data_IF_727278111432
#
_entry.id   IF_727278111432
#
_cell.length_a   1.000
_cell.length_b   1.000
_cell.length_c   1.000
_cell.angle_alpha   90.00
_cell.angle_beta   90.00
_cell.angle_gamma   90.00
#
_symmetry.space_group_name_H-M   'P 1'
#
loop_
_entity.id
_entity.type
_entity.pdbx_description
1 polymer ?
#
# COMPACT_ATOMS: atom_id res chain seq x y z
N UNK A 1 59.22 30.98 60.29
CA UNK A 1 58.40 31.35 62.09
C UNK A 1 57.27 31.54 62.32
N UNK A 2 56.69 30.97 63.26
CA UNK A 2 55.25 31.06 63.66
C UNK A 2 53.97 31.26 62.93
N UNK A 3 53.52 30.03 63.08
CA UNK A 3 51.88 29.96 63.30
C UNK A 3 51.34 30.69 64.89
N UNK A 4 50.29 31.02 65.03
CA UNK A 4 49.25 30.50 65.64
C UNK A 4 47.83 30.35 64.83
N UNK A 5 47.24 29.45 65.18
CA UNK A 5 46.06 28.76 66.14
C UNK A 5 44.92 28.86 66.29
N UNK A 6 43.79 28.30 66.01
CA UNK A 6 42.66 27.89 65.63
C UNK A 6 41.82 28.85 66.84
N UNK A 7 40.43 29.38 66.12
CA UNK A 7 39.24 29.65 66.77
C UNK A 7 38.54 28.97 66.32
N UNK A 8 37.61 28.40 67.02
CA UNK A 8 36.14 27.22 66.90
C UNK A 8 35.22 27.80 67.40
N UNK A 9 34.03 28.16 67.11
CA UNK A 9 32.88 28.34 67.04
C UNK A 9 32.42 29.54 66.70
N UNK A 10 31.49 29.25 65.50
CA UNK A 10 30.26 30.50 65.68
C UNK A 10 29.32 29.57 64.85
N UNK A 11 28.29 29.11 65.83
CA UNK A 11 27.18 28.43 65.17
C UNK A 11 26.32 29.38 64.00
N UNK A 12 26.15 28.47 63.01
CA UNK A 12 24.98 29.19 62.40
C UNK A 12 23.95 28.85 62.36
N UNK A 13 22.95 29.63 62.30
CA UNK A 13 21.30 29.60 62.74
C UNK A 13 20.89 29.12 61.36
N UNK A 14 19.80 28.61 60.96
CA UNK A 14 19.03 28.08 59.74
C UNK A 14 17.90 29.39 59.64
N UNK A 15 18.75 30.64 58.40
CA UNK A 15 17.92 31.35 57.80
C UNK A 15 16.59 30.61 56.61
N UNK A 16 15.49 29.98 57.33
CA UNK A 16 14.73 29.79 56.50
C UNK A 16 14.41 30.98 55.21
N UNK A 17 15.05 30.49 53.95
CA UNK A 17 14.70 31.48 52.90
C UNK A 17 13.83 30.34 52.06
N UNK A 18 12.53 30.72 52.85
CA UNK A 18 11.35 29.87 51.83
C UNK A 18 11.82 30.33 50.24
N UNK A 19 12.01 29.48 49.10
CA UNK A 19 12.12 30.08 47.83
C UNK A 19 10.78 30.03 47.20
N UNK A 20 10.20 30.60 46.96
CA UNK A 20 8.99 30.72 46.89
C UNK A 20 8.99 30.38 45.08
N UNK A 21 8.88 29.02 45.04
CA UNK A 21 9.07 28.69 43.24
C UNK A 21 7.71 29.12 42.65
N UNK A 22 7.58 30.21 42.58
CA UNK A 22 5.95 30.89 41.31
C UNK A 22 6.39 29.67 40.26
N UNK A 23 5.59 28.71 40.35
CA UNK A 23 5.08 27.15 39.04
C UNK A 23 4.07 28.74 38.48
N UNK A 24 4.39 29.51 37.76
CA UNK A 24 3.79 29.77 35.93
C UNK A 24 3.15 28.60 35.23
N UNK A 25 1.79 27.82 36.19
CA UNK A 25 1.44 27.52 34.63
C UNK A 25 0.95 28.05 33.64
N UNK A 26 1.57 27.77 32.83
CA UNK A 26 0.61 28.62 31.47
C UNK A 26 -0.38 27.74 31.24
N UNK A 27 -1.54 27.75 31.81
CA UNK A 27 -2.70 27.88 31.00
C UNK A 27 -2.88 28.09 29.59
N UNK A 28 -2.80 27.04 28.87
CA UNK A 28 -2.73 27.06 27.90
C UNK A 28 -4.52 26.87 27.54
N UNK A 29 -5.48 28.03 27.79
CA UNK A 29 -6.56 27.78 27.66
C UNK A 29 -6.73 27.82 26.11
N UNK A 30 -7.00 26.29 25.22
CA UNK A 30 -7.11 25.99 24.36
C UNK A 30 -9.04 26.67 23.96
N UNK A 31 -8.54 28.02 22.90
CA UNK A 31 -9.90 28.52 22.87
C UNK A 31 -10.77 27.25 21.78
N UNK A 32 -12.01 26.79 23.15
CA UNK A 32 -13.02 25.98 23.04
C UNK A 32 -13.64 26.84 21.69
N UNK A 33 -13.92 27.33 20.79
CA UNK A 33 -14.85 27.54 19.46
C UNK A 33 -16.48 27.13 20.08
N UNK A 34 -17.00 28.18 20.65
CA UNK A 34 -18.23 27.56 20.82
C UNK A 34 -19.05 26.77 20.00
N UNK A 35 -19.59 25.80 20.45
CA UNK A 35 -20.88 24.81 19.41
C UNK A 35 -21.33 24.89 18.50
N UNK A 36 -21.68 26.66 18.82
CA UNK A 36 -23.12 27.20 17.88
C UNK A 36 -22.15 28.46 16.82
N UNK A 37 -20.65 28.19 17.10
CA UNK A 37 -20.45 29.36 15.53
C UNK A 37 -21.06 28.76 14.41
N UNK A 38 -21.17 29.56 13.65
CA UNK A 38 -21.01 29.49 12.16
C UNK A 38 -19.77 29.14 11.72
N UNK A 39 -19.76 28.06 10.93
CA UNK A 39 -18.56 27.10 9.99
C UNK A 39 -18.84 26.58 9.25
N UNK A 40 -18.03 26.96 7.94
CA UNK A 40 -17.75 26.50 6.50
C UNK A 40 -17.81 24.88 6.66
N UNK A 41 -17.84 24.03 6.08
CA UNK A 41 -17.93 22.93 5.79
C UNK A 41 -16.46 22.20 5.88
N UNK A 42 -15.97 21.43 6.28
CA UNK A 42 -14.72 20.80 6.13
C UNK A 42 -14.55 19.06 6.55
N UNK A 43 -14.37 18.70 5.03
CA UNK A 43 -14.27 17.35 5.02
C UNK A 43 -13.45 16.37 6.30
N UNK A 44 -13.88 15.54 6.68
CA UNK A 44 -13.19 14.95 7.86
C UNK A 44 -12.87 13.39 7.48
N UNK A 45 -13.62 12.90 6.59
CA UNK A 45 -13.49 11.37 5.81
C UNK A 45 -13.90 11.22 4.50
N UNK A 46 -12.99 10.99 3.56
CA UNK A 46 -12.99 10.48 2.32
C UNK A 46 -12.22 9.58 1.69
N UNK A 47 -12.50 8.81 0.74
CA UNK A 47 -12.05 7.41 0.19
C UNK A 47 -10.46 7.70 -0.18
N UNK A 48 -9.91 7.20 -0.80
CA UNK A 48 -8.32 7.20 -0.89
C UNK A 48 -8.76 7.93 -2.41
N UNK A 49 -7.51 8.33 -3.18
CA UNK A 49 -7.43 8.86 -3.96
C UNK A 49 -7.84 8.06 -5.43
N UNK A 50 -6.69 6.59 -4.92
CA UNK A 50 -7.40 5.43 -6.00
C UNK A 50 -8.11 4.51 -5.21
N UNK A 51 -9.40 4.01 -5.10
CA UNK A 51 -10.26 3.26 -4.86
C UNK A 51 -10.43 2.03 -5.89
N UNK A 52 -9.60 1.25 -5.51
CA UNK A 52 -10.02 -0.69 -6.22
C UNK A 52 -10.76 -1.33 -5.53
N UNK A 53 -11.94 -1.49 -6.04
CA UNK A 53 -13.18 -2.15 -5.31
C UNK A 53 -13.17 -4.10 -5.65
N UNK A 54 -13.18 -4.83 -5.17
CA UNK A 54 -13.53 -5.79 -5.07
C UNK A 54 -15.14 -6.18 -5.63
N UNK A 55 -15.64 -6.55 -6.64
CA UNK A 55 -16.71 -6.74 -7.77
C UNK A 55 -17.85 -8.03 -6.97
N UNK A 56 -17.21 -8.32 -6.14
CA UNK A 56 -17.91 -9.34 -5.14
C UNK A 56 -18.60 -8.22 -4.21
N UNK A 57 -18.47 -7.41 -3.62
CA UNK A 57 -18.42 -6.64 -2.12
C UNK A 57 -19.36 -5.29 -3.08
N UNK A 58 -20.08 -4.55 -2.22
CA UNK A 58 -20.71 -3.15 -2.33
C UNK A 58 -19.35 -2.47 -2.58
N UNK A 59 -19.68 -1.01 -3.83
CA UNK A 59 -18.75 -0.22 -3.42
C UNK A 59 -19.17 0.73 -1.90
N UNK A 60 -18.35 1.67 -1.89
CA UNK A 60 -18.54 2.16 -0.55
C UNK A 60 -17.75 3.42 -0.61
N UNK A 61 -18.28 4.74 -0.86
CA UNK A 61 -16.68 6.00 -1.00
C UNK A 61 -17.41 6.58 -0.29
N UNK A 62 -16.51 7.14 0.65
CA UNK A 62 -16.41 7.39 2.02
C UNK A 62 -16.74 9.27 1.87
N UNK A 63 -17.64 10.26 1.78
CA UNK A 63 -17.58 11.67 2.39
C UNK A 63 -18.31 12.36 3.28
N UNK A 64 -17.54 12.10 4.84
CA UNK A 64 -18.08 13.07 5.45
C UNK A 64 -17.51 14.49 5.88
N UNK A 65 -18.35 15.41 6.51
CA UNK A 65 -17.96 16.69 6.78
C UNK A 65 -18.49 17.13 7.75
N UNK A 66 -18.25 18.19 8.82
CA UNK A 66 -18.17 18.76 9.79
C UNK A 66 -18.32 20.31 9.33
N UNK A 67 -19.43 21.29 9.46
CA UNK A 67 -19.95 22.69 9.44
C UNK A 67 -21.28 22.86 10.14
N UNK A 68 -21.60 23.97 10.45
CA UNK A 68 -22.72 24.36 10.88
C UNK A 68 -23.36 25.95 10.42
N UNK A 69 -24.82 25.53 9.44
CA UNK A 69 -25.19 24.39 9.70
C UNK A 69 -24.90 23.53 9.26
N UNK A 70 -25.34 21.76 9.54
CA UNK A 70 -25.03 20.84 8.67
C UNK A 70 -24.91 21.20 7.03
N UNK A 71 -23.57 20.46 6.26
CA UNK A 71 -23.72 20.70 5.27
C UNK A 71 -24.44 19.87 4.43
N UNK A 72 -25.08 19.77 3.47
CA UNK A 72 -25.65 19.03 2.49
C UNK A 72 -24.29 18.78 1.33
N UNK A 73 -24.66 17.55 0.94
CA UNK A 73 -23.64 16.67 -0.18
C UNK A 73 -24.37 16.50 -1.64
N UNK A 74 -23.21 17.19 -2.59
CA UNK A 74 -23.84 16.63 -3.66
C UNK A 74 -22.31 15.83 -4.44
N UNK A 75 -22.54 14.99 -5.62
CA UNK A 75 -21.61 14.04 -5.93
C UNK A 75 -21.42 14.51 -7.60
N UNK A 76 -20.10 14.92 -7.82
CA UNK A 76 -20.07 14.45 -9.54
C UNK A 76 -19.25 13.27 -10.02
N UNK A 77 -19.79 12.57 -11.19
CA UNK A 77 -18.64 11.77 -11.68
C UNK A 77 -18.79 12.44 -13.27
N UNK A 78 -17.35 11.90 -13.61
CA UNK A 78 -16.29 12.25 -15.00
C UNK A 78 -16.83 14.09 -15.04
N UNK A 79 -16.67 14.62 -13.71
CA UNK A 79 -16.89 16.15 -13.85
C UNK A 79 -18.24 16.61 -13.92
N UNK A 80 -19.09 15.68 -14.39
CA UNK A 80 -20.80 15.71 -14.50
C UNK A 80 -21.85 15.88 -13.35
N UNK A 81 -22.48 16.35 -12.93
CA UNK A 81 -23.50 16.16 -12.17
C UNK A 81 -23.88 14.36 -11.47
N UNK A 82 -23.74 13.93 -10.71
CA UNK A 82 -24.34 12.61 -10.36
C UNK A 82 -25.90 12.49 -9.65
N UNK A 83 -26.43 12.44 -10.37
CA UNK A 83 -27.90 12.34 -9.43
C UNK A 83 -27.80 11.20 -9.15
N UNK A 84 -27.89 11.17 -7.45
CA UNK A 84 -28.02 9.40 -6.79
C UNK A 84 -29.40 8.97 -6.68
N UNK A 85 -30.43 9.70 -6.79
CA UNK A 85 -31.49 8.92 -6.81
C UNK A 85 -32.29 9.02 -7.78
N UNK A 86 -31.63 8.86 -9.34
CA UNK A 86 -31.50 8.24 -10.27
C UNK A 86 -31.39 6.78 -10.31
N UNK A 87 -31.07 6.47 -10.24
CA UNK A 87 -30.21 4.78 -9.93
C UNK A 87 -30.22 4.33 -8.24
N UNK A 88 -30.93 3.28 -8.36
CA UNK A 88 -31.95 2.47 -7.27
C UNK A 88 -30.75 1.70 -6.74
N UNK A 89 -29.63 1.42 -7.19
CA UNK A 89 -28.32 0.85 -6.58
C UNK A 89 -27.63 1.82 -6.34
N UNK A 90 -28.07 2.90 -5.79
CA UNK A 90 -27.34 4.33 -5.43
C UNK A 90 -27.95 4.13 -4.36
N UNK A 91 -26.98 4.24 -2.90
CA UNK A 91 -28.09 5.13 -2.13
C UNK A 91 -26.73 5.79 -0.72
N UNK A 92 -27.02 7.38 -0.68
CA UNK A 92 -26.32 8.23 0.14
C UNK A 92 -26.86 8.04 1.61
N UNK A 93 -25.64 7.83 2.77
CA UNK A 93 -25.84 7.78 4.00
C UNK A 93 -26.67 9.18 4.59
N UNK A 94 -27.51 8.83 5.48
CA UNK A 94 -27.98 10.19 6.02
C UNK A 94 -27.55 11.02 6.84
N UNK A 95 -27.68 12.21 6.31
CA UNK A 95 -26.34 12.81 7.59
C UNK A 95 -24.75 13.02 6.97
N UNK A 96 -24.90 12.25 5.72
CA UNK A 96 -23.06 11.98 5.68
C UNK A 96 -23.28 11.72 3.73
N UNK A 97 -22.12 12.19 3.22
CA UNK A 97 -22.34 12.20 1.67
C UNK A 97 -22.15 10.89 1.27
N UNK A 98 -21.69 10.01 2.22
CA UNK A 98 -21.32 8.61 1.90
C UNK A 98 -21.91 8.22 0.92
N UNK A 99 -21.88 7.51 0.05
CA UNK A 99 -22.27 6.54 -1.31
C UNK A 99 -21.88 5.25 -0.93
N UNK A 100 -23.33 4.48 -0.95
CA UNK A 100 -23.03 2.94 -1.23
C UNK A 100 -23.59 2.47 -2.40
N UNK A 101 -22.95 1.63 -3.18
CA UNK A 101 -23.52 1.41 -4.18
C UNK A 101 -23.67 -0.47 -4.00
N UNK A 102 -24.46 -0.33 -4.30
CA UNK A 102 -24.66 -1.92 -4.53
C UNK A 102 -24.95 -2.50 -6.21
N UNK A 103 -23.41 -3.48 -6.40
CA UNK A 103 -23.39 -3.78 -7.73
C UNK A 103 -23.63 -5.00 -7.71
N UNK A 104 -24.46 -5.80 -6.83
CA UNK A 104 -25.18 -7.41 -7.29
C UNK A 104 -26.00 -6.94 -8.22
N UNK A 105 -26.15 -8.28 -9.44
CA UNK A 105 -26.70 -8.16 -10.72
C UNK A 105 -26.26 -7.68 -11.72
N UNK A 106 -25.44 -6.09 -11.40
CA UNK A 106 -24.81 -5.50 -12.20
C UNK A 106 -23.37 -5.54 -13.18
N UNK A 107 -22.92 -5.19 -14.00
CA UNK A 107 -21.55 -5.31 -14.54
C UNK A 107 -21.09 -3.62 -13.58
N UNK A 108 -20.07 -4.47 -12.39
CA UNK A 108 -19.49 -3.95 -11.38
C UNK A 108 -18.82 -2.69 -12.54
N UNK A 109 -18.00 -2.46 -13.71
CA UNK A 109 -17.25 -2.01 -14.35
C UNK A 109 -18.35 -1.01 -14.88
N UNK A 110 -19.49 -0.70 -14.58
CA UNK A 110 -20.54 0.39 -15.37
C UNK A 110 -20.51 1.44 -13.75
N UNK A 111 -20.01 1.02 -12.76
CA UNK A 111 -19.64 2.34 -11.99
C UNK A 111 -17.85 2.59 -11.87
N UNK A 112 -16.88 2.57 -12.71
CA UNK A 112 -15.81 3.36 -12.17
C UNK A 112 -16.25 4.19 -13.48
N UNK A 113 -15.12 5.19 -12.67
CA UNK A 113 -14.99 6.45 -13.33
C UNK A 113 -14.07 7.26 -11.58
N UNK A 114 -14.51 8.43 -12.35
CA UNK A 114 -13.58 9.30 -11.34
C UNK A 114 -14.65 10.46 -10.43
N UNK A 115 -14.98 10.24 -8.82
CA UNK A 115 -15.98 10.91 -8.20
C UNK A 115 -15.28 11.85 -7.57
N UNK A 116 -16.10 13.18 -7.36
CA UNK A 116 -15.47 14.41 -6.35
C UNK A 116 -17.06 14.25 -5.25
N UNK A 117 -17.10 14.69 -4.02
CA UNK A 117 -18.03 14.94 -3.32
C UNK A 117 -17.78 16.18 -3.02
N UNK A 118 -19.09 17.11 -2.63
CA UNK A 118 -19.14 18.54 -2.38
C UNK A 118 -20.10 18.50 -1.21
N UNK A 119 -19.13 19.22 -0.02
CA UNK A 119 -20.01 19.89 1.16
C UNK A 119 -20.08 20.91 1.10
N UNK A 120 -21.71 21.76 1.42
CA UNK A 120 -22.27 22.54 1.20
C UNK A 120 -23.15 23.46 2.46
N UNK A 121 -22.72 24.16 2.78
CA UNK A 121 -23.73 24.95 3.59
C UNK A 121 -23.63 26.13 3.81
N UNK A 122 -24.69 27.72 4.29
CA UNK A 122 -24.47 29.07 3.79
C UNK A 122 -23.30 29.75 4.25
N UNK A 123 -22.48 29.31 5.05
CA UNK A 123 -21.01 29.74 5.04
C UNK A 123 -19.59 29.34 4.65
N UNK A 124 -20.10 28.36 3.56
CA UNK A 124 -19.10 27.83 2.38
C UNK A 124 -19.44 26.36 1.88
N UNK A 125 -17.97 25.71 0.98
CA UNK A 125 -18.43 24.55 0.65
C UNK A 125 -17.12 24.22 0.18
N UNK A 126 -16.58 22.98 0.68
CA UNK A 126 -15.24 22.32 0.62
C UNK A 126 -15.94 21.07 -0.28
N UNK A 127 -14.86 20.37 -1.12
CA UNK A 127 -14.77 19.61 -2.31
C UNK A 127 -13.54 18.21 -1.42
N UNK A 128 -13.81 17.21 -1.71
CA UNK A 128 -12.95 16.26 -1.90
C UNK A 128 -11.94 16.22 -3.20
N UNK A 129 -11.28 15.18 -2.30
CA UNK A 129 -10.19 14.93 -3.53
C UNK A 129 -10.99 14.20 -4.95
N UNK A 130 -10.50 13.90 -6.21
CA UNK A 130 -10.85 13.32 -6.42
C UNK A 130 -10.64 11.95 -6.70
N UNK A 131 -11.42 11.48 -6.79
CA UNK A 131 -11.52 9.77 -5.99
C UNK A 131 -11.91 8.78 -7.10
N UNK A 132 -11.03 8.27 -8.41
CA UNK A 132 -10.66 7.24 -9.43
C UNK A 132 -11.37 5.43 -8.52
N UNK A 133 -12.05 5.65 -9.12
CA UNK A 133 -12.89 3.77 -8.86
C UNK A 133 -12.60 3.13 -9.95
N UNK A 134 -12.22 2.11 -9.51
CA UNK A 134 -11.76 1.14 -11.01
C UNK A 134 -11.91 -0.70 -9.94
N UNK A 135 -12.61 -1.19 -10.71
CA UNK A 135 -12.55 -2.52 -10.32
C UNK A 135 -11.74 -3.53 -10.49
N UNK A 136 -11.37 -4.29 -9.32
CA UNK A 136 -10.57 -5.42 -9.29
C UNK A 136 -10.13 -5.63 -10.53
N UNK A 137 -8.67 -6.85 -11.04
CA UNK A 137 -9.18 -7.49 -11.82
C UNK A 137 -7.71 -8.14 -11.61
N UNK A 138 -8.06 -9.93 -12.00
CA UNK A 138 -6.97 -10.98 -11.56
C UNK A 138 -6.80 -11.54 -13.24
N UNK A 139 -6.48 -11.21 -14.25
CA UNK A 139 -6.43 -12.15 -15.99
C UNK A 139 -6.07 -13.53 -15.38
N UNK A 140 -6.87 -14.32 -16.15
CA UNK A 140 -5.49 -15.63 -16.08
C UNK A 140 -4.36 -15.79 -17.04
N UNK A 141 -3.60 -16.33 -16.19
CA UNK A 141 -2.33 -16.54 -17.04
C UNK A 141 -2.40 -17.40 -18.40
N UNK A 142 -1.69 -17.17 -19.21
CA UNK A 142 -1.23 -18.03 -20.36
C UNK A 142 -1.12 -19.10 -20.05
N UNK A 143 -1.59 -20.36 -20.53
CA UNK A 143 -1.17 -22.11 -20.11
C UNK A 143 0.01 -22.24 -21.39
N UNK A 144 0.52 -21.30 -22.04
CA UNK A 144 1.80 -21.83 -22.97
C UNK A 144 2.59 -22.70 -22.29
N UNK A 145 3.49 -23.73 -23.18
CA UNK A 145 4.68 -24.42 -22.23
C UNK A 145 5.62 -23.31 -22.95
N UNK A 146 6.55 -23.52 -21.74
CA UNK A 146 8.09 -22.67 -22.13
C UNK A 146 8.97 -24.05 -22.11
N UNK A 147 9.50 -23.17 -23.29
CA UNK A 147 11.07 -23.92 -23.91
C UNK A 147 11.91 -24.13 -23.04
N UNK A 148 12.27 -25.45 -22.85
CA UNK A 148 13.97 -25.67 -22.08
C UNK A 148 14.78 -24.99 -22.09
N UNK A 149 15.56 -24.56 -20.95
CA UNK A 149 16.41 -23.66 -20.96
C UNK A 149 18.00 -24.24 -20.97
N UNK A 150 18.70 -24.08 -22.08
CA UNK A 150 20.12 -25.21 -21.47
C UNK A 150 21.39 -23.81 -21.75
N UNK A 151 21.88 -23.63 -20.43
CA UNK A 151 23.25 -22.87 -20.33
C UNK A 151 24.39 -23.47 -20.01
N UNK A 152 25.24 -22.73 -20.03
CA UNK A 152 26.57 -23.14 -19.27
C UNK A 152 26.45 -22.64 -18.17
N UNK A 153 27.56 -23.42 -17.37
CA UNK A 153 28.17 -22.96 -15.96
C UNK A 153 28.79 -21.86 -15.82
N UNK A 154 28.27 -21.06 -15.32
CA UNK A 154 29.38 -19.72 -14.84
C UNK A 154 28.58 -18.79 -15.96
N UNK A 155 27.80 -18.37 -16.68
CA UNK A 155 27.28 -17.35 -17.08
C UNK A 155 25.95 -17.27 -16.42
N UNK A 156 25.61 -15.88 -16.86
CA UNK A 156 23.89 -14.87 -16.37
C UNK A 156 23.19 -15.63 -16.89
N UNK A 157 22.03 -15.71 -15.76
CA UNK A 157 20.84 -16.40 -16.33
C UNK A 157 20.00 -15.40 -15.86
N UNK A 158 18.75 -15.13 -16.96
CA UNK A 158 17.38 -14.58 -16.20
C UNK A 158 16.09 -15.54 -16.59
N UNK A 159 15.29 -15.86 -15.48
CA UNK A 159 14.31 -16.50 -15.71
C UNK A 159 13.14 -15.18 -15.70
N UNK A 160 12.23 -15.02 -16.86
CA UNK A 160 10.96 -13.93 -16.95
C UNK A 160 9.65 -14.76 -16.53
N UNK A 161 9.38 -13.57 -15.21
CA UNK A 161 8.07 -14.37 -15.16
C UNK A 161 6.76 -13.83 -15.91
N UNK A 162 6.87 -12.52 -16.46
CA UNK A 162 5.82 -11.62 -17.34
C UNK A 162 4.41 -11.96 -16.85
N UNK A 163 3.75 -12.00 -15.50
CA UNK A 163 3.02 -12.17 -14.84
C UNK A 163 1.91 -11.36 -15.80
N UNK A 164 0.46 -11.45 -15.81
CA UNK A 164 -0.71 -10.24 -16.57
C UNK A 164 -0.58 -9.41 -15.62
N UNK A 165 -1.35 -8.97 -16.87
CA UNK A 165 -1.16 -7.46 -16.10
C UNK A 165 -2.82 -7.26 -15.16
N UNK A 166 -2.76 -7.45 -13.96
CA UNK A 166 -3.74 -7.23 -12.58
C UNK A 166 -3.83 -5.76 -12.08
N UNK A 167 -5.11 -5.66 -11.59
CA UNK A 167 -5.17 -4.18 -10.71
C UNK A 167 -5.93 -4.98 -9.24
N UNK A 168 -4.99 -4.56 -8.68
CA UNK A 168 -4.21 -4.56 -8.50
C UNK A 168 -3.20 -4.97 -8.80
N UNK A 169 -1.83 -4.43 -9.25
CA UNK A 169 -0.52 -5.31 -9.81
C UNK A 169 -0.06 -6.56 -8.62
N UNK A 170 -0.30 -7.93 -9.19
CA UNK A 170 0.15 -9.25 -8.57
C UNK A 170 1.43 -8.64 -7.91
N UNK A 171 1.28 -9.74 -6.40
CA UNK A 171 2.52 -9.97 -5.65
C UNK A 171 3.27 -10.95 -6.25
N UNK A 172 4.27 -11.00 -6.63
CA UNK A 172 5.40 -12.39 -7.64
C UNK A 172 6.14 -13.04 -6.55
N UNK A 173 5.99 -14.29 -6.66
CA UNK A 173 7.00 -15.03 -6.05
C UNK A 173 7.42 -16.17 -6.70
N UNK A 174 8.39 -16.79 -6.60
CA UNK A 174 8.78 -17.91 -7.21
C UNK A 174 8.65 -19.51 -6.10
N UNK A 175 8.31 -20.43 -6.79
CA UNK A 175 8.36 -21.61 -5.95
C UNK A 175 9.02 -23.16 -6.70
N UNK A 176 9.06 -24.18 -6.33
CA UNK A 176 9.05 -25.24 -6.56
C UNK A 176 7.61 -26.15 -6.90
N UNK A 177 7.42 -27.54 -7.49
CA UNK A 177 6.88 -28.39 -7.62
C UNK A 177 6.28 -28.81 -5.87
N UNK A 178 7.35 -28.85 -4.91
CA UNK A 178 6.53 -29.10 -3.55
C UNK A 178 6.04 -27.15 -3.05
N UNK A 179 5.67 -26.86 -3.69
CA UNK A 179 5.43 -25.34 -3.52
C UNK A 179 6.20 -24.45 -2.08
N UNK A 180 7.38 -24.80 -2.03
CA UNK A 180 8.88 -24.59 -1.51
C UNK A 180 9.36 -22.64 -1.99
N UNK A 181 9.55 -21.97 -1.44
CA UNK A 181 9.82 -20.77 -1.78
C UNK A 181 11.02 -20.60 -2.56
N UNK A 182 11.55 -20.72 -3.60
CA UNK A 182 12.96 -20.43 -3.78
C UNK A 182 13.97 -19.98 -2.53
N UNK A 183 15.06 -19.84 -2.68
CA UNK A 183 15.86 -19.27 -2.19
C UNK A 183 16.83 -18.20 -2.66
N UNK A 184 16.76 -17.46 -2.29
CA UNK A 184 17.65 -15.78 -2.62
C UNK A 184 18.78 -15.85 -1.74
N UNK A 185 19.57 -15.26 -2.66
CA UNK A 185 21.00 -15.24 -1.72
C UNK A 185 21.27 -14.21 -2.99
N UNK A 186 22.77 -13.75 -2.64
CA UNK A 186 23.70 -12.94 -3.58
C UNK A 186 24.03 -13.61 -4.88
N UNK A 187 23.47 -14.80 -5.16
CA UNK A 187 24.08 -15.10 -6.38
C UNK A 187 22.32 -15.11 -6.90
N UNK A 188 21.31 -15.13 -6.62
CA UNK A 188 20.33 -15.73 -7.08
C UNK A 188 19.13 -14.89 -6.65
N UNK A 189 18.26 -13.61 -6.96
CA UNK A 189 17.97 -12.10 -7.01
C UNK A 189 16.50 -11.89 -7.65
N UNK A 190 15.20 -11.80 -7.06
CA UNK A 190 14.20 -11.32 -7.73
C UNK A 190 14.09 -9.97 -8.04
N UNK A 191 14.07 -9.52 -9.21
CA UNK A 191 14.10 -8.27 -9.94
C UNK A 191 12.18 -7.52 -9.33
N UNK A 192 12.09 -6.50 -9.72
CA UNK A 192 11.13 -5.57 -9.05
C UNK A 192 9.21 -5.94 -10.19
N UNK A 193 9.91 -6.27 -11.54
CA UNK A 193 9.27 -6.97 -12.20
C UNK A 193 8.92 -8.29 -12.16
N UNK A 194 9.36 -9.34 -11.55
CA UNK A 194 9.56 -10.94 -10.64
C UNK A 194 10.09 -11.56 -12.03
N UNK A 195 10.98 -10.90 -12.56
CA UNK A 195 11.98 -12.00 -12.91
C UNK A 195 12.73 -12.18 -12.08
N UNK A 196 13.54 -13.59 -12.37
CA UNK A 196 14.47 -14.23 -11.61
C UNK A 196 16.05 -14.56 -11.90
N UNK A 197 17.28 -13.96 -11.40
CA UNK A 197 18.60 -13.39 -11.83
C UNK A 197 19.17 -14.32 -11.40
N UNK A 198 19.93 -14.76 -12.02
CA UNK A 198 20.80 -15.84 -11.53
C UNK A 198 22.74 -14.77 -12.10
N UNK A 199 23.20 -14.40 -11.44
CA UNK A 199 24.55 -13.77 -11.83
C UNK A 199 25.32 -14.78 -12.21
N UNK A 200 25.80 -16.14 -11.60
CA UNK A 200 26.14 -16.88 -12.44
C UNK A 200 25.55 -18.25 -12.50
N UNK A 201 25.03 -18.99 -13.06
CA UNK A 201 24.60 -20.36 -12.69
C UNK A 201 25.66 -21.95 -12.83
N UNK A 202 25.04 -22.42 -11.76
CA UNK A 202 25.95 -23.40 -10.83
C UNK A 202 25.11 -24.95 -11.88
N UNK A 203 25.99 -26.13 -11.30
CA UNK A 203 24.77 -27.39 -11.58
C UNK A 203 24.00 -27.58 -11.19
N UNK A 204 24.43 -27.12 -9.42
CA UNK A 204 22.98 -27.52 -8.62
C UNK A 204 21.37 -26.71 -8.99
N UNK A 205 21.85 -25.41 -10.05
CA UNK A 205 20.48 -25.08 -10.77
C UNK A 205 19.54 -25.94 -12.05
N UNK A 206 19.98 -26.69 -12.43
CA UNK A 206 19.40 -27.93 -13.11
C UNK A 206 18.49 -28.21 -12.45
N UNK A 207 17.22 -28.00 -12.69
CA UNK A 207 15.66 -28.30 -12.40
C UNK A 207 14.77 -27.85 -13.33
N UNK A 208 13.71 -28.79 -13.30
CA UNK A 208 12.80 -28.56 -14.68
C UNK A 208 11.36 -27.87 -13.75
N UNK A 209 11.40 -27.60 -12.39
CA UNK A 209 10.35 -27.08 -11.57
C UNK A 209 10.66 -25.02 -11.09
N UNK A 210 10.89 -24.42 -11.97
CA UNK A 210 11.51 -23.04 -12.04
C UNK A 210 9.64 -22.54 -12.07
N UNK A 211 8.93 -22.14 -11.13
CA UNK A 211 7.64 -21.72 -11.16
C UNK A 211 7.43 -20.33 -10.94
N UNK A 212 7.29 -19.09 -11.53
CA UNK A 212 6.83 -18.30 -11.26
C UNK A 212 5.41 -18.06 -10.79
N UNK A 213 5.06 -17.44 -9.74
CA UNK A 213 3.40 -17.04 -9.18
C UNK A 213 3.34 -16.07 -8.88
N UNK A 214 1.90 -15.84 -9.54
CA UNK A 214 0.75 -14.27 -9.24
C UNK A 214 0.27 -14.27 -8.13
N UNK A 215 0.09 -13.68 -6.75
CA UNK A 215 -0.93 -13.22 -5.80
C UNK A 215 -1.61 -11.78 -6.17
N UNK A 216 -3.00 -11.65 -6.48
CA UNK A 216 -4.01 -11.13 -6.93
C UNK A 216 -4.94 -10.95 -5.27
N UNK A 217 -4.24 -9.70 -4.32
CA UNK A 217 -4.61 -9.79 -3.20
C UNK A 217 -6.21 -9.42 -2.84
N UNK A 218 -6.95 -8.53 -3.66
CA UNK A 218 -8.60 -8.28 -3.50
C UNK A 218 -9.43 -9.15 -4.50
N UNK A 219 -8.89 -10.22 -5.26
CA UNK A 219 -9.53 -11.06 -5.95
C UNK A 219 -9.12 -12.65 -4.51
N UNK A 220 -8.25 -12.16 -3.90
CA UNK A 220 -7.55 -13.79 -3.38
C UNK A 220 -6.77 -14.74 -4.04
N UNK A 221 -6.97 -14.58 -5.43
CA UNK A 221 -6.67 -15.25 -6.48
C UNK A 221 -4.88 -15.58 -6.83
N UNK A 222 -4.48 -16.64 -6.46
CA UNK A 222 -3.36 -17.33 -6.80
C UNK A 222 -3.38 -17.99 -8.38
N UNK A 223 -2.15 -17.60 -9.14
CA UNK A 223 -2.19 -17.74 -10.79
C UNK A 223 -0.70 -18.41 -10.90
N UNK A 224 0.07 -19.31 -11.66
CA UNK A 224 1.22 -19.87 -11.75
C UNK A 224 1.75 -19.53 -13.15
N UNK A 225 2.76 -19.70 -14.03
CA UNK A 225 3.15 -19.88 -15.24
C UNK A 225 2.96 -21.43 -15.33
N UNK A 226 3.65 -21.85 -16.41
CA UNK A 226 4.29 -23.72 -16.74
C UNK A 226 5.35 -23.45 -16.27
N UNK A 227 5.90 -24.46 -15.74
CA UNK A 227 7.42 -24.19 -15.47
C UNK A 227 8.26 -24.18 -16.19
N UNK A 228 9.23 -23.91 -15.99
CA UNK A 228 10.64 -23.78 -16.80
C UNK A 228 11.59 -24.09 -16.11
N UNK A 229 12.04 -25.08 -17.25
CA UNK A 229 13.33 -26.20 -17.22
C UNK A 229 14.34 -25.62 -17.41
N UNK A 230 15.37 -25.87 -16.56
CA UNK A 230 16.86 -25.11 -16.90
C UNK A 230 17.89 -26.38 -16.53
N UNK A 231 18.92 -26.71 -17.87
CA UNK A 231 19.76 -27.04 -17.46
C UNK A 231 21.35 -26.61 -17.91
N UNK A 232 22.20 -26.93 -16.98
CA UNK A 232 23.48 -26.29 -16.58
C UNK A 232 24.31 -26.99 -17.58
N UNK A 233 25.07 -27.13 -18.62
CA UNK A 233 26.27 -27.53 -19.20
C UNK A 233 27.24 -27.41 -18.15
N UNK A 234 28.13 -28.46 -17.70
CA UNK A 234 29.66 -28.26 -17.20
C UNK A 234 30.27 -28.03 -18.58
N UNK A 235 31.31 -26.87 -18.22
CA UNK A 235 32.81 -26.32 -18.91
C UNK A 235 33.45 -27.85 -19.18
N UNK A 236 32.96 -28.36 -20.85
CA UNK A 236 34.05 -29.39 -21.00
C UNK A 236 35.42 -29.01 -20.33
N UNK A 237 35.82 -29.44 -19.76
CA UNK A 237 37.77 -29.69 -19.37
C UNK A 237 38.31 -29.99 -20.90
N UNK A 238 39.05 -28.88 -21.34
CA UNK A 238 39.82 -28.72 -22.62
C UNK A 238 40.95 -30.26 -22.53
N UNK A 239 40.37 -31.30 -22.88
CA UNK A 239 41.58 -32.26 -22.93
C UNK A 239 42.81 -31.54 -23.68
N UNK A 240 43.66 -31.51 -23.40
CA UNK A 240 45.03 -30.72 -24.04
C UNK A 240 45.61 -32.36 -24.66
N UNK A 241 45.01 -32.58 -25.64
CA UNK A 241 45.76 -33.65 -26.64
C UNK A 241 47.41 -33.03 -26.43
N UNK A 242 47.98 -33.59 -25.89
CA UNK A 242 49.63 -33.41 -26.06
C UNK A 242 50.11 -34.25 -27.12
N UNK A 243 50.47 -33.40 -28.01
CA UNK A 243 51.12 -34.43 -29.36
C UNK A 243 52.71 -34.23 -29.20
N UNK A 244 53.06 -35.42 -28.59
CA UNK A 244 54.52 -35.06 -28.20
C UNK A 244 55.13 -35.48 -29.92
#
# INVERSE_FOLDING_TARGET
>A
MRHPSLDRNRKWAPGSGAMMLILMSCVTSALEVPLDLPQPPTITLQSPKDYIFDPRENIVIHCEAKGKPNPSFSWTRNGTHFDVEKDSKVLMRPGSGTLVIDISGERADAYEGTYQCTAHNDHGTAVSNNIIIRQSRSPLWSKERNEAITVQMGVSLVLQCRPPAGLPPPVIFWMDNNFQRLPLDQRVSQALNGDLYFSNVLPEDTRSDYICYARFPHTQTIQQKQPISVTVLNSKSGNGTGIG
#
